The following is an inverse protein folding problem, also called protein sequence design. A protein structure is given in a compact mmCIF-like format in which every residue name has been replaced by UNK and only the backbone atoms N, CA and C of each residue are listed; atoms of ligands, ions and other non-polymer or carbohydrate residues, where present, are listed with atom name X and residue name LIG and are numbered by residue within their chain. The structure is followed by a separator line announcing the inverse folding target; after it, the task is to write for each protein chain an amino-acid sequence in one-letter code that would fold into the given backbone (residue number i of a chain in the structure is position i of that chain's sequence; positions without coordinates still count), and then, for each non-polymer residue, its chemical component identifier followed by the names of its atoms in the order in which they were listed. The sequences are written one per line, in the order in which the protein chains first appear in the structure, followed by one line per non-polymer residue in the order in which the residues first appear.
data_IF_880292686661
#
_entry.id   IF_880292686661
#
_cell.length_a   1.000
_cell.length_b   1.000
_cell.length_c   1.000
_cell.angle_alpha   90.00
_cell.angle_beta   90.00
_cell.angle_gamma   90.00
#
_symmetry.space_group_name_H-M   'P 1'
#
loop_
_entity.id
_entity.type
_entity.pdbx_description
1 polymer ?
#
# COMPACT_ATOMS: atom_id res chain seq x y z
N UNK A 1 -40.60 -0.21 -23.64
CA UNK A 1 -39.59 0.96 -23.69
C UNK A 1 -38.36 0.28 -22.70
N UNK A 2 -37.20 -0.21 -23.54
CA UNK A 2 -36.10 -0.92 -22.34
C UNK A 2 -35.46 -0.75 -21.76
N UNK A 3 -35.43 -1.49 -20.53
CA UNK A 3 -34.29 -0.76 -19.48
C UNK A 3 -33.23 -1.58 -19.49
N UNK A 4 -32.32 -0.42 -19.69
CA UNK A 4 -30.99 -0.74 -20.28
C UNK A 4 -30.02 -0.23 -19.33
N UNK A 5 -30.21 -0.71 -17.97
CA UNK A 5 -28.98 -0.09 -16.55
C UNK A 5 -29.20 -1.58 -15.74
N UNK A 6 -28.03 -1.75 -15.52
CA UNK A 6 -27.79 -3.14 -14.40
C UNK A 6 -26.40 -3.93 -14.66
N UNK A 7 -25.52 -3.61 -15.32
CA UNK A 7 -24.76 -4.76 -15.76
C UNK A 7 -23.45 -3.83 -16.45
N UNK A 8 -22.71 -3.46 -15.77
CA UNK A 8 -21.34 -2.83 -15.40
C UNK A 8 -20.82 -2.11 -14.74
N UNK A 9 -21.53 -2.15 -13.76
CA UNK A 9 -20.64 -1.43 -11.94
C UNK A 9 -19.55 -2.44 -11.40
N UNK A 10 -19.66 -4.49 -11.72
CA UNK A 10 -19.11 -5.21 -10.57
C UNK A 10 -17.44 -5.68 -11.24
N UNK A 11 -16.89 -4.97 -12.55
CA UNK A 11 -15.96 -5.25 -12.65
C UNK A 11 -14.52 -4.42 -12.33
N UNK A 12 -14.97 -3.33 -10.86
CA UNK A 12 -13.97 -2.29 -10.81
C UNK A 12 -12.76 -3.24 -9.40
N UNK A 13 -13.36 -4.43 -8.79
CA UNK A 13 -12.77 -4.87 -7.87
C UNK A 13 -11.67 -5.73 -8.70
N UNK A 14 -12.09 -6.85 -9.84
CA UNK A 14 -11.32 -7.85 -10.37
C UNK A 14 -10.17 -6.58 -11.27
N UNK A 15 -10.66 -5.67 -11.70
CA UNK A 15 -9.55 -4.96 -12.38
C UNK A 15 -9.16 -3.61 -11.64
N UNK A 16 -9.13 -3.63 -10.52
CA UNK A 16 -8.12 -3.26 -9.84
C UNK A 16 -7.11 -3.98 -9.33
N UNK A 17 -7.28 -5.58 -8.97
CA UNK A 17 -6.56 -6.51 -8.34
C UNK A 17 -5.51 -6.75 -9.68
N UNK A 18 -6.20 -6.88 -11.04
CA UNK A 18 -5.41 -7.25 -12.43
C UNK A 18 -4.15 -5.70 -12.29
N UNK A 19 -5.02 -4.29 -12.18
CA UNK A 19 -4.10 -3.64 -12.72
C UNK A 19 -2.83 -3.54 -11.39
N UNK A 20 -2.96 -3.30 -9.86
CA UNK A 20 -1.88 -3.26 -9.30
C UNK A 20 -0.91 -3.95 -9.25
N UNK A 21 -1.56 -5.39 -9.89
CA UNK A 21 -0.47 -6.32 -10.42
C UNK A 21 0.34 -5.99 -11.35
N UNK A 22 -0.09 -5.40 -12.34
CA UNK A 22 0.81 -4.53 -13.60
C UNK A 22 1.77 -3.44 -13.08
N UNK A 23 1.85 -2.71 -11.68
CA UNK A 23 2.33 -1.57 -11.21
C UNK A 23 3.32 -2.08 -10.40
N UNK A 24 3.18 -3.28 -9.59
CA UNK A 24 3.58 -4.02 -8.65
C UNK A 24 4.68 -4.46 -9.78
N UNK A 25 4.54 -4.64 -11.50
CA UNK A 25 5.96 -5.49 -11.99
C UNK A 25 6.93 -4.28 -12.20
N UNK A 26 6.78 -2.93 -11.39
CA UNK A 26 7.61 -1.92 -11.85
C UNK A 26 8.40 -1.67 -10.65
N UNK A 27 7.96 -2.25 -9.61
CA UNK A 27 9.05 -2.21 -8.75
C UNK A 27 9.92 -3.64 -8.43
N UNK A 28 11.06 -3.17 -8.51
CA UNK A 28 12.39 -3.93 -8.10
C UNK A 28 11.66 -5.41 -7.44
N UNK A 29 11.84 -5.85 -7.11
CA UNK A 29 11.46 -7.35 -6.20
C UNK A 29 9.91 -7.67 -6.21
N UNK A 30 9.21 -7.57 -7.18
CA UNK A 30 7.64 -7.17 -6.78
C UNK A 30 7.08 -8.27 -8.42
N UNK A 31 7.74 -8.63 -8.70
CA UNK A 31 7.28 -9.64 -10.16
C UNK A 31 6.83 -10.80 -9.30
N UNK A 32 5.81 -11.43 -9.69
CA UNK A 32 4.99 -12.62 -8.70
C UNK A 32 5.31 -13.94 -9.59
N UNK A 33 6.58 -14.56 -9.62
CA UNK A 33 7.17 -15.66 -10.57
C UNK A 33 6.34 -16.90 -10.17
N UNK A 34 5.81 -16.86 -9.19
CA UNK A 34 6.02 -18.18 -8.55
C UNK A 34 3.68 -18.42 -7.95
N UNK A 35 3.36 -17.06 -8.38
CA UNK A 35 1.76 -17.06 -7.99
C UNK A 35 1.49 -16.91 -6.53
N UNK A 36 2.23 -16.18 -6.10
CA UNK A 36 2.21 -16.22 -4.42
C UNK A 36 1.40 -15.03 -4.26
N UNK A 37 1.31 -14.31 -5.12
CA UNK A 37 0.69 -12.62 -4.81
C UNK A 37 -0.52 -12.90 -3.97
N UNK A 38 -2.05 -13.57 -4.31
CA UNK A 38 -2.83 -13.56 -3.73
C UNK A 38 -2.71 -13.83 -1.80
N UNK A 39 -1.67 -14.54 -1.67
CA UNK A 39 -1.19 -14.89 0.06
C UNK A 39 -0.77 -13.30 0.40
N UNK A 40 0.20 -12.86 -0.34
CA UNK A 40 1.10 -11.37 -0.07
C UNK A 40 -0.12 -10.58 -0.19
N UNK A 41 -1.05 -10.40 -1.27
CA UNK A 41 -2.52 -9.11 -0.95
C UNK A 41 -3.11 -9.11 0.64
N UNK A 42 -3.27 -10.86 0.91
CA UNK A 42 -3.95 -10.74 1.83
C UNK A 42 -3.23 -10.59 3.10
N UNK A 43 -2.12 -10.84 3.41
CA UNK A 43 -1.14 -9.97 4.29
C UNK A 43 -1.32 -8.81 4.38
N UNK A 44 -0.99 -8.34 2.90
CA UNK A 44 -0.60 -6.48 2.85
C UNK A 44 -1.96 -5.84 3.20
N UNK A 45 -2.96 -6.58 2.84
CA UNK A 45 -4.57 -6.10 3.30
C UNK A 45 -4.82 -6.15 4.82
N UNK A 46 -4.28 -7.26 5.28
CA UNK A 46 -4.29 -7.30 7.07
C UNK A 46 -3.65 -6.13 7.58
N UNK A 47 -2.68 -6.01 7.50
CA UNK A 47 -1.51 -5.46 8.20
C UNK A 47 -1.50 -4.16 7.71
N UNK A 48 -1.70 -3.35 6.69
CA UNK A 48 -1.89 -2.29 5.77
C UNK A 48 -2.92 -1.94 5.02
N UNK A 49 -4.52 -1.56 5.48
CA UNK A 49 -5.52 -1.83 4.70
C UNK A 49 -5.79 -0.59 4.25
N UNK A 50 -6.16 -0.55 2.54
CA UNK A 50 -6.12 1.02 2.43
C UNK A 50 -5.30 0.73 1.08
N UNK A 51 -4.12 0.67 2.05
CA UNK A 51 -2.31 0.91 1.12
C UNK A 51 -2.71 0.33 -0.34
N UNK A 52 -1.62 0.96 -1.38
CA UNK A 52 -1.39 0.09 -2.39
C UNK A 52 -0.17 0.46 -2.87
N UNK A 53 0.66 -0.18 -3.80
CA UNK A 53 1.89 0.04 -3.78
C UNK A 53 2.08 1.88 -5.08
N UNK A 54 1.43 1.51 -5.43
CA UNK A 54 0.87 3.13 -6.32
C UNK A 54 0.71 4.17 -5.29
N UNK A 55 0.62 4.30 -4.36
CA UNK A 55 0.41 4.92 -3.43
C UNK A 55 1.88 6.31 -3.19
N UNK A 56 2.44 7.37 -3.61
CA UNK A 56 3.30 8.12 -3.33
C UNK A 56 3.38 9.11 -1.85
N UNK A 57 1.63 9.52 -2.18
CA UNK A 57 2.21 10.68 -0.51
C UNK A 57 0.92 10.52 -0.43
N UNK A 58 0.42 10.45 1.13
CA UNK A 58 -0.74 11.07 1.61
C UNK A 58 -1.68 12.24 1.65
N UNK A 59 -1.15 13.16 1.16
CA UNK A 59 -2.02 14.42 0.70
C UNK A 59 -2.93 14.87 -0.20
N UNK A 60 -2.35 13.40 -1.37
CA UNK A 60 -2.75 13.13 -2.22
C UNK A 60 -4.70 13.10 -1.62
N UNK A 61 -4.57 12.08 -0.72
CA UNK A 61 -6.56 11.47 -0.28
C UNK A 61 -7.17 13.07 -0.12
N UNK A 62 -6.74 14.09 -0.24
CA UNK A 62 -7.09 15.47 0.07
C UNK A 62 -6.95 16.61 -1.08
N UNK A 63 -6.36 16.41 -1.81
CA UNK A 63 -6.26 17.01 -3.69
C UNK A 63 -7.69 16.40 -4.03
N UNK A 64 -7.29 14.94 -4.20
CA UNK A 64 -8.08 14.55 -5.40
C UNK A 64 -9.93 14.81 -5.01
N UNK A 65 -10.54 14.74 -3.64
CA UNK A 65 -11.37 14.86 -3.27
C UNK A 65 -11.96 16.67 -3.61
N UNK A 66 -10.91 17.10 -3.55
CA UNK A 66 -10.97 19.02 -3.69
C UNK A 66 -11.14 19.87 -5.38
N UNK A 67 -10.65 18.72 -6.22
CA UNK A 67 -10.36 18.70 -7.75
C UNK A 67 -12.20 18.17 -8.05
N UNK A 68 -12.71 16.84 -7.52
CA UNK A 68 -13.60 16.42 -7.80
C UNK A 68 -14.68 17.20 -7.45
N UNK A 69 -14.38 17.71 -5.98
CA UNK A 69 -15.61 18.82 -5.99
C UNK A 69 -15.62 20.19 -6.44
N UNK A 70 -14.31 20.79 -6.98
CA UNK A 70 -14.50 21.97 -8.01
C UNK A 70 -14.68 21.39 -9.43
N UNK A 71 -14.18 20.39 -9.66
CA UNK A 71 -14.45 20.07 -11.27
C UNK A 71 -16.69 19.67 -11.64
N UNK A 72 -16.90 19.47 -10.24
CA UNK A 72 -18.15 19.38 -9.98
C UNK A 72 -18.74 21.22 -10.55
N UNK A 73 -18.00 21.33 -8.89
CA UNK A 73 -18.67 23.19 -8.54
C UNK A 73 -18.77 23.67 -9.94
N UNK A 74 -17.76 23.59 -10.97
CA UNK A 74 -17.71 24.67 -12.34
C UNK A 74 -18.02 24.15 -13.45
N UNK A 75 -18.60 22.97 -13.38
CA UNK A 75 -19.44 22.89 -14.98
C UNK A 75 -20.99 22.09 -14.29
N UNK A 76 -21.59 22.50 -15.90
CA UNK A 76 -22.73 21.68 -15.65
C UNK A 76 -23.19 20.14 -16.52
N UNK A 77 -22.62 19.83 -17.03
CA UNK A 77 -22.28 18.49 -18.11
C UNK A 77 -21.65 17.53 -17.19
N UNK A 78 -21.64 16.51 -16.44
CA UNK A 78 -20.75 15.06 -17.10
C UNK A 78 -19.27 14.55 -17.32
N UNK A 79 -19.62 15.57 -18.78
CA UNK A 79 -18.69 15.23 -19.83
C UNK A 79 -17.17 16.98 -19.44
N UNK A 80 -18.07 17.30 -19.29
CA UNK A 80 -17.56 18.89 -19.01
C UNK A 80 -17.28 18.33 -17.65
N UNK A 81 -17.20 18.04 -16.06
CA UNK A 81 -16.87 17.87 -15.40
C UNK A 81 -15.66 16.97 -15.35
N UNK A 82 -15.16 15.62 -16.39
CA UNK A 82 -14.15 14.81 -16.57
C UNK A 82 -13.28 15.28 -17.56
N UNK A 83 -13.51 16.07 -18.26
CA UNK A 83 -12.84 17.27 -19.01
C UNK A 83 -11.96 18.20 -17.73
N UNK A 84 -12.62 18.95 -16.76
CA UNK A 84 -12.25 19.86 -16.27
C UNK A 84 -11.35 18.48 -15.27
N UNK A 85 -11.74 17.83 -14.25
CA UNK A 85 -11.06 17.24 -13.68
C UNK A 85 -9.87 16.40 -14.31
N UNK A 86 -9.70 16.79 -15.30
CA UNK A 86 -8.33 15.91 -16.05
C UNK A 86 -7.20 17.20 -15.87
N UNK A 87 -7.70 18.12 -16.07
CA UNK A 87 -7.12 19.55 -16.51
C UNK A 87 -6.73 20.14 -14.94
N UNK A 88 -7.45 20.16 -14.03
CA UNK A 88 -7.12 19.95 -12.73
C UNK A 88 -6.30 19.69 -12.20
N UNK A 89 -5.99 18.48 -12.68
CA UNK A 89 -5.17 17.08 -12.01
C UNK A 89 -4.04 17.66 -12.59
N UNK A 90 -3.77 18.09 -14.15
CA UNK A 90 -2.60 18.20 -14.79
C UNK A 90 -2.01 19.52 -14.15
N UNK A 91 -2.84 20.85 -13.90
CA UNK A 91 -2.53 21.42 -12.91
C UNK A 91 -1.98 21.56 -11.87
N UNK A 92 -2.50 20.45 -10.90
CA UNK A 92 -2.08 20.14 -9.47
C UNK A 92 -0.57 19.25 -9.38
N UNK A 93 -0.12 18.39 -10.58
CA UNK A 93 1.23 18.21 -11.33
C UNK A 93 2.41 19.61 -11.25
N UNK A 94 2.05 20.81 -11.99
CA UNK A 94 2.36 21.83 -12.46
C UNK A 94 2.22 22.74 -11.28
N UNK A 95 1.42 22.35 -10.56
CA UNK A 95 1.58 23.48 -8.37
C UNK A 95 2.64 22.77 -7.93
N UNK A 96 2.65 21.11 -8.05
CA UNK A 96 3.52 20.24 -6.96
C UNK A 96 4.60 21.16 -7.62
N UNK A 97 4.88 20.82 -8.99
CA UNK A 97 6.66 20.84 -9.84
C UNK A 97 7.22 22.34 -9.04
N UNK A 98 5.85 23.61 -8.79
CA UNK A 98 6.67 25.02 -8.64
C UNK A 98 6.48 25.07 -6.67
N UNK A 99 5.81 24.12 -6.27
CA UNK A 99 5.68 24.22 -4.93
C UNK A 99 7.55 23.81 -4.44
N UNK A 100 7.62 22.73 -5.20
CA UNK A 100 8.91 22.26 -4.57
C UNK A 100 10.16 22.86 -5.34
N UNK A 101 10.28 24.20 -6.35
CA UNK A 101 11.13 24.77 -7.15
C UNK A 101 12.86 24.73 -6.06
N UNK A 102 12.74 25.58 -4.81
CA UNK A 102 13.67 26.14 -4.37
C UNK A 102 14.10 24.80 -3.41
N UNK A 103 13.46 23.85 -3.22
CA UNK A 103 14.07 22.69 -2.81
C UNK A 103 15.20 22.00 -3.35
N UNK A 104 16.14 21.78 -2.59
CA UNK A 104 17.15 20.55 -3.20
C UNK A 104 17.46 19.71 -3.25
N UNK A 105 16.20 19.42 -2.30
CA UNK A 105 15.90 17.94 -2.49
C UNK A 105 15.22 17.14 -3.67
N UNK A 106 16.10 16.66 -4.45
CA UNK A 106 15.73 16.90 -6.25
C UNK A 106 15.05 15.65 -6.47
N UNK A 107 14.41 15.75 -6.88
CA UNK A 107 13.72 14.89 -8.45
C UNK A 107 13.04 14.00 -8.13
N UNK A 108 12.78 13.46 -6.58
CA UNK A 108 11.86 12.53 -6.16
C UNK A 108 10.92 12.82 -4.89
N UNK A 109 9.93 13.81 -5.20
CA UNK A 109 9.20 14.32 -4.06
C UNK A 109 7.96 13.61 -3.97
N UNK A 110 8.11 12.33 -4.78
CA UNK A 110 6.73 11.87 -5.23
C UNK A 110 5.74 11.96 -5.83
N UNK A 111 5.90 12.98 -6.73
CA UNK A 111 4.32 13.51 -7.46
C UNK A 111 4.26 12.63 -8.80
N UNK A 112 3.12 12.18 -8.79
CA UNK A 112 2.64 11.73 -9.52
C UNK A 112 2.63 12.11 -11.17
N UNK A 113 3.53 12.07 -12.35
CA UNK A 113 3.07 12.37 -13.53
C UNK A 113 4.35 13.59 -13.97
N UNK A 114 5.06 13.42 -12.74
CA UNK A 114 6.41 14.48 -12.78
C UNK A 114 6.61 14.76 -14.20
N UNK A 115 7.34 13.65 -15.41
CA UNK A 115 7.37 13.63 -16.42
C UNK A 115 6.23 13.47 -16.93
N UNK A 116 5.47 12.63 -17.32
CA UNK A 116 4.73 12.44 -17.93
C UNK A 116 3.68 12.86 -18.32
N UNK A 117 3.13 14.32 -17.52
CA UNK A 117 2.60 15.69 -17.17
C UNK A 117 0.60 15.00 -17.74
N UNK A 118 0.10 15.27 -18.58
CA UNK A 118 -0.91 15.18 -19.61
C UNK A 118 -1.31 14.06 -20.05
N UNK A 119 0.45 13.49 -20.32
CA UNK A 119 0.49 12.31 -21.20
C UNK A 119 0.63 10.68 -19.79
N UNK A 120 0.32 11.46 -18.70
CA UNK A 120 -0.06 10.16 -17.42
C UNK A 120 -1.29 8.94 -18.12
N UNK A 121 -0.90 8.16 -18.13
CA UNK A 121 -1.87 7.29 -18.11
C UNK A 121 -2.85 6.78 -16.92
N UNK A 122 -2.39 7.20 -15.89
CA UNK A 122 -3.20 6.94 -14.59
C UNK A 122 -3.58 8.17 -13.67
N UNK A 123 -4.16 8.46 -13.43
CA UNK A 123 -4.24 10.33 -12.73
C UNK A 123 -4.17 9.98 -11.04
N UNK A 124 -4.04 10.98 -10.65
CA UNK A 124 -3.78 10.73 -9.19
C UNK A 124 -5.25 10.49 -9.06
N UNK A 125 -6.67 10.84 -9.32
CA UNK A 125 -8.31 10.44 -9.05
C UNK A 125 -8.25 8.91 -9.35
N UNK A 126 -7.62 8.38 -10.21
CA UNK A 126 -7.57 6.99 -10.43
C UNK A 126 -7.27 5.87 -9.24
N UNK A 127 -5.44 6.46 -8.98
CA UNK A 127 -4.85 5.73 -7.88
C UNK A 127 -5.32 6.02 -6.53
N UNK A 128 -5.90 7.12 -6.49
CA UNK A 128 -6.19 7.37 -4.97
C UNK A 128 -7.90 6.75 -4.81
N UNK A 129 -8.64 6.82 -5.50
CA UNK A 129 -9.80 6.55 -5.33
C UNK A 129 -9.99 5.35 -4.46
N UNK A 130 -9.44 4.09 -4.57
CA UNK A 130 -9.70 3.15 -3.76
C UNK A 130 -9.67 3.43 -1.95
N UNK A 131 -8.49 4.01 -1.75
CA UNK A 131 -7.91 4.58 -0.67
C UNK A 131 -9.14 5.40 -0.09
N UNK A 132 -9.71 6.65 -0.75
CA UNK A 132 -10.66 7.56 -0.07
C UNK A 132 -11.72 6.43 0.35
N UNK A 133 -12.25 5.40 -0.61
CA UNK A 133 -13.65 4.50 -0.47
C UNK A 133 -12.98 3.69 0.69
N UNK A 134 -11.65 3.08 1.56
CA UNK A 134 -11.11 2.29 2.07
C UNK A 134 -11.14 3.28 3.62
N UNK A 135 -10.63 4.36 3.80
CA UNK A 135 -10.21 5.08 4.75
C UNK A 135 -11.52 5.87 5.27
N UNK A 136 -12.57 5.91 4.36
CA UNK A 136 -14.12 6.39 4.49
C UNK A 136 -13.99 8.02 4.59
N UNK A 137 -13.18 7.96 3.31
CA UNK A 137 -12.82 9.98 3.43
C UNK A 137 -13.94 10.58 1.79
N UNK A 138 -14.45 9.00 1.77
CA UNK A 138 -16.02 9.27 0.14
C UNK A 138 -16.59 8.02 0.73
N UNK A 139 -18.22 8.72 1.19
CA UNK A 139 -18.87 8.33 1.45
C UNK A 139 -19.84 7.57 0.06
N UNK A 140 -19.80 7.70 -0.79
CA UNK A 140 -20.80 7.46 -2.22
C UNK A 140 -19.55 6.32 -2.58
N UNK A 141 -20.22 5.25 -2.87
CA UNK A 141 -19.50 4.18 -3.06
C UNK A 141 -19.63 4.01 -4.69
N UNK A 142 -18.91 4.73 -5.64
CA UNK A 142 -19.45 4.93 -7.22
C UNK A 142 -18.28 4.66 -7.42
N UNK A 143 -17.86 4.88 -8.96
CA UNK A 143 -16.43 5.08 -9.73
C UNK A 143 -16.31 6.53 -9.67
N UNK A 144 -15.05 7.30 -9.96
CA UNK A 144 -14.79 8.79 -10.37
C UNK A 144 -15.94 9.06 -11.50
N UNK A 145 -16.20 8.56 -12.48
CA UNK A 145 -17.35 9.25 -13.36
C UNK A 145 -18.49 9.19 -12.24
N UNK A 146 -19.02 7.82 -11.88
CA UNK A 146 -20.00 8.05 -11.09
C UNK A 146 -20.21 8.49 -10.14
N UNK A 147 -19.22 9.09 -9.70
CA UNK A 147 -19.20 10.75 -8.09
C UNK A 147 -19.70 11.52 -8.95
N UNK A 148 -18.50 12.05 -10.01
CA UNK A 148 -18.97 13.48 -10.86
C UNK A 148 -20.62 13.55 -11.52
N UNK A 149 -21.02 12.38 -11.74
CA UNK A 149 -22.35 12.40 -12.58
C UNK A 149 -23.63 12.57 -11.65
N UNK A 150 -22.80 11.79 -10.14
CA UNK A 150 -24.09 12.15 -9.04
C UNK A 150 -23.98 13.52 -8.63
N UNK A 151 -22.89 14.13 -7.95
CA UNK A 151 -22.62 15.36 -7.52
C UNK A 151 -23.13 16.16 -9.23
N UNK A 152 -23.07 16.15 -10.10
CA UNK A 152 -23.65 17.11 -10.96
C UNK A 152 -25.15 17.43 -10.99
N UNK A 153 -26.03 15.85 -11.11
CA UNK A 153 -27.28 15.42 -11.12
C UNK A 153 -27.82 16.18 -9.92
N UNK A 154 -27.13 15.68 -8.82
CA UNK A 154 -27.94 17.00 -6.94
C UNK A 154 -27.27 18.11 -7.40
N UNK A 155 -26.54 18.85 -7.94
CA UNK A 155 -26.77 20.08 -8.38
C UNK A 155 -27.69 20.90 -8.89
N UNK A 156 -27.62 20.31 -10.02
CA UNK A 156 -28.81 20.27 -11.17
C UNK A 156 -30.15 20.38 -10.83
N UNK A 157 -30.43 19.24 -9.54
CA UNK A 157 -31.59 19.65 -8.57
C UNK A 157 -31.73 20.59 -7.87
N UNK A 158 -30.59 20.80 -7.17
CA UNK A 158 -30.48 22.29 -6.43
C UNK A 158 -31.22 23.98 -6.76
N UNK A 159 -30.35 23.51 -8.01
CA UNK A 159 -30.48 24.82 -9.08
C UNK A 159 -32.07 25.46 -9.18
N UNK A 160 -32.90 23.73 -9.67
CA UNK A 160 -34.29 23.87 -9.79
C UNK A 160 -35.10 23.89 -8.76
N UNK A 161 -34.71 24.20 -7.52
CA UNK A 161 -35.49 24.22 -6.18
C UNK A 161 -35.64 25.64 -5.72
N UNK A 162 -33.92 26.51 -6.23
CA UNK A 162 -33.85 27.72 -5.88
C UNK A 162 -34.54 28.68 -6.82
N UNK A 163 -35.32 28.57 -7.86
CA UNK A 163 -36.60 28.96 -8.47
C UNK A 163 -37.68 29.21 -7.98
N UNK A 164 -38.04 28.18 -7.10
CA UNK A 164 -39.35 28.06 -6.20
C UNK A 164 -39.00 28.70 -5.10
N UNK A 165 -39.84 29.82 -4.69
CA UNK A 165 -39.53 30.65 -3.96
C UNK A 165 -39.78 30.69 -2.55
N UNK A 166 -38.72 29.93 -1.88
CA UNK A 166 -38.63 29.03 -0.21
C UNK A 166 -37.18 29.59 0.65
N UNK A 167 -37.37 30.73 1.14
CA UNK A 167 -36.00 31.31 1.46
C UNK A 167 -35.22 30.06 2.55
N UNK A 168 -35.95 29.42 2.82
CA UNK A 168 -35.36 28.20 4.08
C UNK A 168 -34.80 27.33 3.12
N UNK A 169 -34.69 27.19 1.76
CA UNK A 169 -33.88 26.42 0.29
C UNK A 169 -32.31 26.64 0.29
N UNK A 170 -32.13 27.92 0.70
CA UNK A 170 -30.53 28.53 0.22
C UNK A 170 -29.68 27.96 0.96
N UNK A 171 -30.23 27.13 1.84
CA UNK A 171 -29.08 26.67 3.36
C UNK A 171 -28.86 25.10 3.21
N UNK A 172 -29.04 24.18 2.79
CA UNK A 172 -28.56 23.01 2.61
C UNK A 172 -27.24 22.41 1.96
N UNK A 173 -26.38 22.12 2.80
CA UNK A 173 -25.07 22.01 2.26
C UNK A 173 -25.49 20.50 0.98
N UNK A 174 -25.00 21.16 0.50
CA UNK A 174 -24.89 19.81 -0.87
C UNK A 174 -23.91 18.90 -0.44
N UNK A 175 -24.62 17.53 -0.33
CA UNK A 175 -24.19 16.55 0.03
C UNK A 175 -22.61 16.21 -0.68
N UNK A 176 -21.49 16.47 -0.84
CA UNK A 176 -20.17 16.35 -1.61
C UNK A 176 -19.70 14.91 -2.31
N UNK A 177 -20.49 13.91 -1.15
CA UNK A 177 -19.86 12.50 -1.54
C UNK A 177 -18.66 12.49 -0.58
N UNK A 178 -18.05 13.50 0.01
CA UNK A 178 -16.80 12.89 0.73
C UNK A 178 -16.69 13.97 2.35
N UNK A 179 -16.48 13.15 3.51
CA UNK A 179 -16.18 13.26 4.40
C UNK A 179 -14.96 13.79 5.04
N UNK A 180 -14.72 15.23 5.20
CA UNK A 180 -13.13 15.88 5.25
C UNK A 180 -13.33 16.75 6.05
N UNK A 181 -14.39 16.76 6.84
CA UNK A 181 -14.52 17.46 8.56
C UNK A 181 -14.23 19.15 8.04
N UNK A 182 -14.59 19.36 6.99
CA UNK A 182 -15.05 20.77 6.60
C UNK A 182 -13.36 21.55 6.30
N UNK A 183 -12.75 20.21 6.10
CA UNK A 183 -11.24 21.23 5.57
C UNK A 183 -11.51 21.62 3.98
N UNK A 184 -10.85 22.81 3.58
CA UNK A 184 -11.15 23.77 2.61
C UNK A 184 -9.84 23.43 1.82
N UNK A 185 -9.99 23.49 0.42
CA UNK A 185 -8.68 23.60 -0.10
C UNK A 185 -7.62 24.37 -0.05
N UNK A 186 -6.29 24.93 -0.09
CA UNK A 186 -5.43 26.00 0.15
C UNK A 186 -6.00 26.55 -1.10
N UNK A 187 -5.49 28.16 -0.60
CA UNK A 187 -5.82 28.98 -1.96
C UNK A 187 -4.65 28.94 -3.12
N UNK A 188 -3.90 28.59 -3.06
CA UNK A 188 -2.71 28.45 -4.16
C UNK A 188 -2.72 26.90 -4.38
N UNK A 189 -3.99 25.58 -4.20
CA UNK A 189 -3.67 24.34 -4.70
C UNK A 189 -3.32 24.23 -5.44
N UNK A 190 -3.86 25.00 -6.76
CA UNK A 190 -3.45 24.98 -8.65
C UNK A 190 -2.11 26.34 -8.96
N UNK A 191 -1.66 26.51 -8.26
CA UNK A 191 -1.12 27.70 -7.81
C UNK A 191 0.59 27.09 -8.07
N UNK A 192 0.68 26.95 -6.32
CA UNK A 192 1.61 26.03 -5.71
C UNK A 192 1.71 25.32 -4.38
N UNK A 193 1.80 24.56 -4.38
CA UNK A 193 1.75 23.60 -2.96
C UNK A 193 2.64 22.79 -3.29
N UNK A 194 2.57 21.85 -2.09
CA UNK A 194 3.47 20.85 -1.37
C UNK A 194 2.92 19.48 -0.91
N UNK A 195 3.63 19.04 -0.26
CA UNK A 195 2.99 17.67 0.02
C UNK A 195 2.68 17.30 1.39
N UNK A 196 3.07 18.68 2.57
CA UNK A 196 3.36 18.85 3.59
C UNK A 196 1.91 18.58 4.20
N UNK A 197 1.40 18.27 4.95
CA UNK A 197 -0.13 17.93 5.76
C UNK A 197 0.24 19.62 6.73
N UNK A 198 -1.28 20.42 6.71
CA UNK A 198 -1.56 20.96 7.46
C UNK A 198 -1.77 20.69 9.15
N UNK A 199 -1.40 21.42 10.09
CA UNK A 199 -1.85 20.12 11.84
C UNK A 199 -3.17 19.79 11.79
N UNK A 200 -3.99 20.63 10.75
CA UNK A 200 -5.56 20.50 10.70
C UNK A 200 -5.67 19.48 9.78
N UNK A 201 -5.14 19.43 8.99
CA UNK A 201 -4.92 18.18 7.49
C UNK A 201 -4.78 16.79 8.40
N UNK A 202 -3.57 16.51 8.63
CA UNK A 202 -3.27 15.39 9.72
C UNK A 202 -3.92 15.11 10.71
N UNK A 203 -4.73 15.91 12.10
CA UNK A 203 -5.68 15.59 12.72
C UNK A 203 -6.65 14.70 12.26
N UNK A 204 -7.50 15.02 10.84
CA UNK A 204 -8.39 14.49 11.04
C UNK A 204 -8.05 13.36 9.81
N UNK A 205 -7.15 13.61 8.98
CA UNK A 205 -6.29 11.70 8.55
C UNK A 205 -5.91 10.92 9.47
N UNK A 206 -5.53 11.28 10.50
CA UNK A 206 -5.51 10.64 11.70
C UNK A 206 -6.60 9.89 12.35
N UNK A 207 -7.60 10.92 12.33
CA UNK A 207 -8.29 10.19 13.49
C UNK A 207 -9.46 9.23 12.37
N UNK A 208 -9.54 9.27 10.77
CA UNK A 208 -10.42 8.39 9.73
C UNK A 208 -9.44 7.38 9.70
N UNK A 209 -8.14 7.48 9.40
CA UNK A 209 -6.99 6.42 9.37
C UNK A 209 -7.15 5.27 10.78
N UNK A 210 -7.10 5.91 11.80
CA UNK A 210 -7.12 5.07 13.36
C UNK A 210 -8.81 4.13 13.13
N UNK A 211 -9.78 5.16 12.98
CA UNK A 211 -11.11 4.52 12.58
C UNK A 211 -11.44 3.35 11.93
N UNK A 212 -10.72 3.51 10.76
CA UNK A 212 -11.01 2.69 9.71
C UNK A 212 -9.86 1.35 9.29
N UNK A 213 -8.77 1.75 10.49
CA UNK A 213 -7.73 0.44 10.42
C UNK A 213 -7.21 -0.03 11.40
N UNK A 214 -8.45 0.15 12.53
CA UNK A 214 -8.38 -0.74 13.43
C UNK A 214 -8.42 -2.08 13.72
N UNK A 215 -7.36 -2.73 14.17
CA UNK A 215 -7.18 -4.16 14.27
C UNK A 215 -6.06 -4.76 13.11
N UNK A 216 -5.67 -3.29 12.78
CA UNK A 216 -4.71 -4.10 11.72
C UNK A 216 -3.08 -2.94 12.45
N UNK A 217 -2.03 -3.69 11.59
CA UNK A 217 -0.64 -2.73 12.20
C UNK A 217 -0.61 -1.64 12.08
N UNK A 218 -1.19 -1.18 11.10
CA UNK A 218 -1.48 0.43 10.41
C UNK A 218 -2.44 1.21 11.90
N UNK A 219 -3.41 0.80 11.97
CA UNK A 219 -4.48 0.74 13.22
C UNK A 219 -3.34 1.01 14.47
N UNK A 220 -2.52 -0.15 14.78
CA UNK A 220 -1.84 0.12 16.32
C UNK A 220 -0.81 1.09 16.07
N UNK A 221 0.01 1.09 14.82
CA UNK A 221 1.20 2.03 14.91
C UNK A 221 0.43 3.56 14.94
N UNK A 222 -0.63 3.94 14.30
CA UNK A 222 -1.65 5.23 14.80
C UNK A 222 -1.60 5.33 15.75
N UNK A 223 -1.97 4.87 16.76
CA UNK A 223 -2.55 4.19 17.92
C UNK A 223 -1.19 4.58 19.38
N UNK A 224 -0.30 3.90 18.45
CA UNK A 224 1.38 3.85 19.14
C UNK A 224 2.39 4.58 18.61
N UNK A 225 2.07 6.11 17.90
CA UNK A 225 2.72 6.87 17.15
C UNK A 225 3.93 7.36 17.50
N UNK A 226 4.02 7.61 19.13
CA UNK A 226 5.21 7.78 20.20
C UNK A 226 6.10 6.74 19.51
N UNK A 227 5.96 6.01 19.78
CA UNK A 227 7.10 4.41 19.86
C UNK A 227 7.11 3.79 17.94
N UNK A 228 6.89 4.73 17.40
CA UNK A 228 7.03 4.23 15.77
C UNK A 228 8.19 4.62 15.51
N UNK A 229 9.31 3.01 15.20
CA UNK A 229 10.11 3.43 14.52
C UNK A 229 10.06 3.78 12.81
N UNK A 230 10.10 4.58 12.45
CA UNK A 230 10.34 4.76 10.85
C UNK A 230 11.31 4.44 10.06
N UNK A 231 12.42 3.74 10.91
CA UNK A 231 13.49 3.47 10.51
C UNK A 231 13.61 1.77 10.11
N UNK A 232 12.77 1.51 10.67
CA UNK A 232 12.69 -0.21 10.66
C UNK A 232 12.61 -0.37 9.27
N UNK A 233 13.41 -0.96 8.30
CA UNK A 233 13.36 -2.22 6.78
C UNK A 233 12.49 -2.66 6.44
N UNK A 234 11.78 -3.20 7.83
CA UNK A 234 10.52 -4.26 7.65
C UNK A 234 9.51 -4.34 8.43
N UNK A 235 8.64 -4.18 8.29
CA UNK A 235 7.46 -4.55 8.95
C UNK A 235 7.55 -5.42 10.19
N UNK A 236 8.14 -6.59 10.37
CA UNK A 236 8.79 -7.30 11.40
C UNK A 236 10.03 -7.32 12.39
N UNK A 237 10.67 -6.05 12.04
CA UNK A 237 11.80 -5.11 13.10
C UNK A 237 10.84 -4.43 13.46
N UNK A 238 9.58 -3.95 13.51
CA UNK A 238 8.99 -3.18 14.93
C UNK A 238 8.35 -3.84 15.95
N UNK A 239 8.25 -3.44 17.18
CA UNK A 239 7.93 -3.44 18.20
C UNK A 239 6.77 -3.53 18.85
N UNK A 240 6.54 -4.71 18.57
CA UNK A 240 4.88 -4.88 19.26
C UNK A 240 4.49 -5.61 20.51
N UNK A 241 5.56 -4.51 21.10
CA UNK A 241 4.78 -4.89 22.94
C UNK A 241 3.61 -4.31 22.89
N UNK A 242 2.90 -5.26 24.10
CA UNK A 242 1.21 -4.28 24.06
C UNK A 242 0.41 -4.63 22.88
N UNK A 243 0.76 -4.83 22.03
CA UNK A 243 -0.35 -5.44 20.36
C UNK A 243 -0.89 -6.34 21.53
N UNK A 244 -2.07 -6.65 20.17
CA UNK A 244 -3.37 -8.18 20.51
C UNK A 244 -2.51 -8.92 19.85
N UNK A 245 -2.68 -10.13 20.92
CA UNK A 245 -2.16 -11.29 20.36
C UNK A 245 -2.32 -11.76 18.37
N UNK A 246 -3.90 -11.47 18.22
CA UNK A 246 -4.51 -11.72 16.92
C UNK A 246 -3.42 -11.06 15.66
N UNK A 247 -3.27 -10.16 16.23
CA UNK A 247 -2.40 -8.83 15.17
C UNK A 247 -1.42 -9.47 15.11
N UNK A 248 -0.36 -9.91 16.36
CA UNK A 248 1.36 -10.78 16.61
C UNK A 248 1.33 -11.33 15.93
N UNK A 249 0.46 -12.51 16.07
CA UNK A 249 0.04 -13.68 14.80
C UNK A 249 -0.52 -14.00 13.26
N UNK A 250 -0.82 -12.77 13.16
CA UNK A 250 -0.87 -12.02 11.71
C UNK A 250 0.52 -11.35 11.40
N UNK A 251 1.43 -10.83 11.66
CA UNK A 251 2.58 -10.02 11.84
C UNK A 251 3.78 -11.32 12.08
N UNK A 252 3.59 -12.46 12.65
CA UNK A 252 4.68 -13.58 12.85
C UNK A 252 4.76 -14.42 11.91
N UNK A 253 3.04 -14.86 11.05
CA UNK A 253 2.45 -15.49 9.88
C UNK A 253 3.34 -14.97 8.40
N UNK A 254 3.03 -13.22 7.90
CA UNK A 254 3.60 -13.01 7.40
C UNK A 254 5.08 -12.82 7.10
N UNK A 255 6.00 -12.57 8.20
CA UNK A 255 7.21 -12.65 8.90
C UNK A 255 8.01 -13.89 8.25
N UNK A 256 7.29 -14.88 8.99
CA UNK A 256 7.72 -16.33 8.56
C UNK A 256 7.64 -16.77 6.97
N UNK A 257 6.68 -16.15 6.63
CA UNK A 257 6.21 -16.67 5.31
C UNK A 257 7.06 -15.35 4.02
N UNK A 258 7.25 -14.57 4.49
CA UNK A 258 8.43 -14.07 3.79
C UNK A 258 9.38 -14.51 3.46
N UNK A 259 10.16 -14.61 5.06
CA UNK A 259 11.21 -15.51 5.04
C UNK A 259 11.31 -16.67 4.11
N UNK A 260 10.34 -18.00 4.56
CA UNK A 260 10.04 -19.00 4.23
C UNK A 260 10.10 -18.95 2.24
N UNK A 261 9.28 -18.27 1.99
CA UNK A 261 9.29 -17.90 0.22
C UNK A 261 10.07 -17.13 -0.02
N UNK A 262 11.27 -16.39 0.22
CA UNK A 262 12.28 -16.40 -0.37
C UNK A 262 13.38 -16.60 -0.71
N UNK A 263 13.46 -18.18 -0.38
CA UNK A 263 14.41 -19.28 -0.43
C UNK A 263 13.61 -19.61 -2.08
N UNK A 264 12.37 -19.54 -2.55
CA UNK A 264 11.44 -20.43 -3.35
C UNK A 264 12.15 -19.16 -4.83
N UNK A 265 11.94 -18.10 -4.36
CA UNK A 265 12.67 -16.87 -5.34
C UNK A 265 13.69 -17.09 -5.93
N UNK A 266 14.51 -16.90 -4.60
CA UNK A 266 16.60 -16.91 -5.04
C UNK A 266 16.40 -18.79 -5.61
N UNK A 267 15.82 -19.98 -5.28
CA UNK A 267 16.20 -21.07 -6.28
C UNK A 267 15.31 -20.98 -8.04
N UNK A 268 14.77 -19.96 -7.62
CA UNK A 268 13.39 -20.15 -9.06
C UNK A 268 15.01 -19.23 -10.33
N UNK A 269 15.73 -17.93 -9.48
CA UNK A 269 16.85 -17.33 -10.11
C UNK A 269 17.91 -18.22 -10.16
N UNK A 270 18.41 -19.07 -9.17
CA UNK A 270 19.44 -20.10 -9.94
C UNK A 270 18.84 -20.78 -11.01
N UNK A 271 17.78 -21.29 -11.15
CA UNK A 271 17.35 -22.46 -12.25
C UNK A 271 17.43 -21.76 -13.23
N UNK A 272 16.84 -20.05 -13.55
CA UNK A 272 16.58 -19.62 -14.76
C UNK A 272 18.34 -19.12 -15.40
N UNK A 273 19.39 -18.81 -14.32
CA UNK A 273 20.75 -18.36 -14.58
C UNK A 273 21.61 -19.90 -15.23
N UNK A 274 21.52 -21.05 -14.81
CA UNK A 274 21.91 -22.19 -14.22
C UNK A 274 21.38 -22.32 -16.34
N UNK A 275 20.40 -22.21 -16.48
CA UNK A 275 19.38 -22.68 -17.70
C UNK A 275 20.00 -21.48 -18.64
N UNK A 276 20.40 -20.56 -18.52
CA UNK A 276 21.17 -19.66 -19.39
C UNK A 276 22.13 -19.22 -19.68
N UNK A 277 22.86 -20.59 -18.85
CA UNK A 277 24.67 -20.78 -18.58
C UNK A 277 25.40 -19.55 -18.91
N UNK A 278 24.41 -19.09 -16.79
CA UNK A 278 25.48 -17.38 -16.70
C UNK A 278 26.36 -17.86 -15.40
N UNK A 279 27.48 -18.40 -15.46
CA UNK A 279 28.22 -18.61 -14.43
C UNK A 279 28.09 -17.54 -13.34
N UNK A 280 28.55 -16.34 -13.47
CA UNK A 280 29.01 -14.80 -12.36
C UNK A 280 27.09 -14.99 -12.13
N UNK A 281 26.42 -15.21 -12.24
CA UNK A 281 24.89 -14.99 -11.46
C UNK A 281 24.54 -16.36 -11.49
N UNK A 282 24.84 -17.37 -11.52
CA UNK A 282 24.91 -18.85 -10.60
C UNK A 282 25.13 -18.84 -9.28
N UNK A 283 26.42 -18.84 -9.70
CA UNK A 283 27.29 -17.86 -8.37
C UNK A 283 27.18 -17.38 -7.11
N UNK A 284 26.53 -15.77 -7.79
CA UNK A 284 25.89 -14.69 -6.76
C UNK A 284 24.28 -15.58 -6.56
N UNK A 285 23.69 -16.72 -7.11
CA UNK A 285 22.01 -17.46 -6.07
C UNK A 285 22.56 -18.25 -5.11
N UNK A 286 23.74 -19.08 -5.53
CA UNK A 286 24.51 -19.62 -4.17
C UNK A 286 24.80 -19.22 -3.35
N UNK A 287 25.37 -18.27 -3.45
CA UNK A 287 25.73 -17.30 -2.30
C UNK A 287 24.27 -16.97 -1.67
N UNK A 288 23.78 -16.29 -2.40
CA UNK A 288 22.19 -15.89 -1.46
C UNK A 288 21.75 -16.84 -0.90
N UNK A 289 21.48 -18.06 -1.75
CA UNK A 289 20.78 -19.36 -0.84
C UNK A 289 21.47 -19.85 0.21
N UNK A 290 22.95 -19.68 0.06
CA UNK A 290 23.66 -19.78 1.55
C UNK A 290 23.28 -18.65 2.47
N UNK A 291 23.67 -17.39 2.31
CA UNK A 291 23.18 -16.64 3.12
C UNK A 291 21.88 -16.79 3.88
N UNK A 292 20.66 -17.17 2.72
CA UNK A 292 19.16 -17.59 2.99
C UNK A 292 19.17 -18.37 3.86
N UNK A 293 19.82 -19.60 4.35
CA UNK A 293 19.31 -20.85 4.68
C UNK A 293 20.01 -20.52 6.14
N UNK A 294 21.43 -19.64 6.03
CA UNK A 294 21.78 -19.17 7.31
C UNK A 294 20.57 -18.20 8.32
N UNK A 295 20.24 -17.37 7.75
CA UNK A 295 19.21 -16.67 8.12
C UNK A 295 17.80 -17.62 8.97
N UNK A 296 17.37 -18.50 7.70
CA UNK A 296 16.44 -19.40 8.20
C UNK A 296 16.83 -20.31 9.54
N UNK A 297 17.96 -20.51 9.29
CA UNK A 297 18.27 -21.39 10.68
C UNK A 297 18.52 -20.79 11.96
N UNK A 298 19.23 -19.64 11.77
CA UNK A 298 19.34 -18.46 13.19
C UNK A 298 17.90 -17.81 13.69
N UNK A 299 17.03 -17.04 12.64
CA UNK A 299 15.92 -17.04 13.13
C UNK A 299 14.99 -18.29 13.45
N UNK A 300 15.49 -19.21 13.62
CA UNK A 300 14.16 -20.01 13.71
C UNK A 300 12.89 -20.71 13.23
N UNK A 301 12.53 -19.64 11.83
CA UNK A 301 11.78 -19.09 11.47
C UNK A 301 10.62 -20.70 11.35
N UNK A 302 11.14 -22.18 11.04
CA UNK A 302 10.24 -22.76 10.86
C UNK A 302 9.90 -23.69 12.06
N UNK A 303 10.16 -23.26 13.46
CA UNK A 303 10.60 -23.93 14.56
C UNK A 303 8.77 -23.61 15.30
N UNK A 304 8.03 -24.47 15.34
CA UNK A 304 6.65 -24.76 16.41
C UNK A 304 5.79 -23.68 15.12
N UNK A 305 5.87 -24.34 14.06
CA UNK A 305 5.19 -23.13 12.80
C UNK A 305 3.69 -23.88 12.63
N UNK A 306 2.65 -23.50 13.41
CA UNK A 306 1.37 -23.56 12.87
C UNK A 306 0.86 -23.31 11.63
N UNK A 307 0.82 -24.31 10.62
CA UNK A 307 0.17 -23.95 9.18
C UNK A 307 -1.34 -23.76 9.02
N UNK A 308 -1.83 -25.07 10.07
CA UNK A 308 -2.96 -24.79 10.23
C UNK A 308 -3.50 -23.41 10.76
N UNK A 309 -2.97 -22.75 11.74
CA UNK A 309 -3.44 -21.38 12.06
C UNK A 309 -3.23 -20.67 11.22
N UNK A 310 -2.17 -20.61 10.07
CA UNK A 310 -1.53 -19.68 8.79
C UNK A 310 -2.67 -19.64 8.04
N UNK A 311 -3.54 -21.12 7.45
CA UNK A 311 -4.59 -21.19 6.26
C UNK A 311 -5.92 -20.86 6.94
N UNK A 312 -5.94 -20.67 8.37
CA UNK A 312 -7.28 -20.04 9.38
C UNK A 312 -7.19 -18.65 9.30
N UNK A 313 -5.94 -18.20 9.13
CA UNK A 313 -5.77 -16.59 9.22
C UNK A 313 -5.66 -16.11 7.79
N UNK A 314 -5.54 -16.72 7.08
CA UNK A 314 -5.91 -16.41 5.39
C UNK A 314 -7.24 -16.46 4.81
N UNK A 315 -7.40 -17.48 5.10
CA UNK A 315 -9.05 -17.97 4.27
C UNK A 315 -9.87 -17.22 5.08
N UNK A 316 -10.05 -16.81 6.52
CA UNK A 316 -10.74 -15.71 6.85
C UNK A 316 -11.05 -14.51 6.35
N UNK A 317 -9.53 -13.86 5.34
CA UNK A 317 -9.56 -12.81 5.22
C UNK A 317 -9.76 -12.87 3.55
N UNK A 318 -9.61 -13.82 2.93
CA UNK A 318 -9.79 -14.14 1.39
C UNK A 318 -10.02 -15.55 1.45
N UNK A 319 -10.99 -15.93 0.66
CA UNK A 319 -11.56 -17.71 0.73
C UNK A 319 -11.26 -17.50 -0.86
N UNK A 320 -10.50 -17.20 -1.75
CA UNK A 320 -10.35 -16.65 -3.17
C UNK A 320 -9.05 -17.25 -3.46
N UNK A 321 -8.31 -17.56 -1.82
CA UNK A 321 -6.79 -18.18 -2.61
C UNK A 321 -6.87 -19.44 -3.37
N UNK A 322 -6.36 -19.25 -4.54
CA UNK A 322 -6.32 -20.59 -5.48
C UNK A 322 -5.35 -22.05 -4.71
N UNK A 323 -6.36 -22.91 -4.86
CA UNK A 323 -5.87 -24.10 -4.42
C UNK A 323 -4.41 -24.87 -4.90
N UNK A 324 -3.95 -24.56 -6.29
CA UNK A 324 -2.50 -24.38 -6.41
C UNK A 324 -1.40 -24.05 -5.49
N UNK A 325 -2.00 -22.71 -5.54
CA UNK A 325 -1.03 -21.61 -4.36
C UNK A 325 -0.70 -21.97 -3.46
N UNK A 326 -1.15 -22.67 -2.70
CA UNK A 326 -1.59 -23.21 -1.49
C UNK A 326 -0.64 -24.88 -1.72
N UNK A 327 -1.27 -25.48 -2.47
CA UNK A 327 -0.22 -26.57 -2.80
C UNK A 327 1.11 -26.64 -2.73
N UNK A 328 1.25 -25.47 -3.50
CA UNK A 328 2.62 -25.15 -3.64
C UNK A 328 3.60 -24.15 -2.54
N UNK A 329 2.52 -23.79 -1.74
CA UNK A 329 3.04 -23.90 -0.39
C UNK A 329 3.48 -24.51 0.32
N UNK A 330 2.40 -25.47 0.72
CA UNK A 330 2.33 -26.31 1.30
C UNK A 330 3.60 -27.44 1.12
N UNK A 331 3.68 -27.96 0.03
CA UNK A 331 5.14 -28.34 -0.64
C UNK A 331 5.93 -28.08 -0.50
N UNK A 332 6.66 -26.53 -0.88
CA UNK A 332 8.01 -25.61 -0.58
C UNK A 332 8.08 -25.96 0.88
N UNK A 333 7.21 -25.42 1.94
CA UNK A 333 7.25 -25.38 3.17
C UNK A 333 7.78 -26.89 4.00
N UNK A 334 7.04 -27.93 3.69
CA UNK A 334 7.49 -29.32 3.43
C UNK A 334 9.07 -29.75 3.42
N UNK A 335 9.70 -29.40 1.85
CA UNK A 335 10.81 -29.77 1.54
C UNK A 335 11.76 -28.57 2.38
N UNK A 336 11.41 -27.75 3.20
CA UNK A 336 12.17 -26.58 4.03
C UNK A 336 12.27 -27.55 5.43
N UNK A 337 11.74 -28.61 5.40
CA UNK A 337 11.44 -29.20 6.75
C UNK A 337 12.48 -30.39 6.89
N UNK A 338 12.41 -30.76 5.72
CA UNK A 338 14.01 -31.86 5.62
C UNK A 338 15.35 -31.78 5.70
N UNK A 339 15.53 -30.58 5.95
CA UNK A 339 17.06 -29.61 6.31
C UNK A 339 17.72 -30.10 5.48
N UNK A 340 17.22 -30.70 4.04
CA UNK A 340 18.29 -30.68 2.68
C UNK A 340 18.71 -29.26 2.54
N UNK A 341 19.61 -28.95 1.61
CA UNK A 341 20.39 -27.80 0.78
C UNK A 341 19.24 -27.72 -0.63
N UNK A 342 18.29 -26.51 -0.60
CA UNK A 342 17.33 -26.45 -1.52
C UNK A 342 17.76 -26.15 -3.14
N UNK A 343 18.77 -25.70 -3.28
CA UNK A 343 19.45 -26.05 -4.74
C UNK A 343 19.88 -27.01 -4.69
N UNK A 344 20.07 -27.89 -4.23
CA UNK A 344 21.08 -29.21 -4.66
C UNK A 344 19.91 -30.36 -4.60
N UNK A 345 18.88 -30.33 -3.84
CA UNK A 345 17.31 -31.05 -3.84
C UNK A 345 16.81 -30.54 -5.25
N UNK A 346 16.44 -32.26 -6.01
CA UNK A 346 16.08 -32.49 -6.91
C UNK A 346 14.60 -32.23 -7.43
N UNK A 347 14.21 -32.63 -5.74
CA UNK A 347 12.64 -32.21 -5.39
C UNK A 347 11.79 -30.87 -5.36
N UNK A 348 12.99 -30.15 -4.57
CA UNK A 348 12.66 -28.67 -5.20
C UNK A 348 12.70 -27.85 -6.05
N UNK A 349 14.30 -28.13 -6.90
CA UNK A 349 14.10 -27.98 -8.48
C UNK A 349 12.99 -28.48 -9.31
N UNK A 350 12.22 -29.43 -9.07
CA UNK A 350 11.18 -29.71 -9.66
C UNK A 350 10.07 -28.88 -9.57
N UNK A 351 9.98 -28.70 -7.92
CA UNK A 351 8.50 -27.85 -7.40
C UNK A 351 8.21 -26.54 -8.09
N UNK A 352 9.81 -25.96 -7.97
CA UNK A 352 9.58 -24.82 -8.33
C UNK A 352 9.82 -24.61 -10.09
N UNK A 353 10.27 -25.39 -10.73
CA UNK A 353 9.94 -25.74 -12.31
C UNK A 353 8.67 -25.87 -12.70
N UNK A 354 8.26 -26.85 -12.17
CA UNK A 354 6.73 -27.34 -12.65
C UNK A 354 5.82 -25.75 -12.13
N UNK A 355 5.83 -25.43 -10.88
CA UNK A 355 5.00 -24.12 -10.70
C UNK A 355 4.76 -22.52 -11.79
N UNK A 356 6.51 -22.77 -12.15
CA UNK A 356 6.88 -21.75 -13.08
C UNK A 356 5.87 -21.99 -14.66
N UNK A 357 5.97 -23.35 -15.00
CA UNK A 357 5.53 -23.88 -16.32
C UNK A 357 3.95 -24.21 -15.94
N UNK A 358 3.81 -24.09 -14.64
CA UNK A 358 2.06 -24.44 -14.73
C UNK A 358 1.29 -22.74 -14.67
N UNK A 359 2.13 -21.48 -14.59
CA UNK A 359 1.45 -20.23 -14.25
C UNK A 359 1.71 -19.62 -15.82
N UNK A 360 2.85 -19.64 -16.37
CA UNK A 360 3.32 -19.18 -17.37
C UNK A 360 3.07 -19.64 -18.80
N UNK A 361 2.41 -21.19 -18.58
CA UNK A 361 2.76 -22.27 -20.06
C UNK A 361 4.15 -21.94 -20.51
N UNK A 362 3.76 -21.39 -21.88
CA UNK A 362 4.65 -21.19 -23.68
C UNK A 362 5.66 -19.98 -22.99
N UNK A 363 5.40 -19.06 -21.78
CA UNK A 363 6.04 -18.15 -21.41
C UNK A 363 6.85 -18.40 -20.36
N UNK A 364 6.86 -19.41 -19.63
CA UNK A 364 7.81 -19.86 -18.55
C UNK A 364 9.03 -20.03 -19.05
N UNK A 365 10.63 -19.09 -18.53
CA UNK A 365 11.77 -18.84 -18.72
C UNK A 365 12.64 -20.71 -18.79
N UNK A 366 12.43 -21.13 -17.89
CA UNK A 366 12.85 -22.63 -17.65
C UNK A 366 12.57 -23.25 -19.00
N UNK A 367 11.49 -22.80 -19.62
CA UNK A 367 11.58 -24.33 -21.04
C UNK A 367 11.50 -23.35 -22.50
N UNK A 368 11.39 -21.98 -22.02
CA UNK A 368 11.13 -21.22 -23.08
C UNK A 368 12.23 -20.24 -23.63
N UNK A 369 13.13 -20.28 -24.31
CA UNK A 369 15.08 -19.81 -25.12
C UNK A 369 14.42 -18.28 -24.98
N UNK A 370 13.92 -18.02 -26.06
CA UNK A 370 13.48 -16.57 -26.07
C UNK A 370 12.98 -15.24 -24.34
N UNK A 371 12.07 -16.21 -23.59
CA UNK A 371 11.82 -16.01 -22.56
C UNK A 371 12.66 -15.29 -21.46
N UNK A 372 13.72 -16.46 -21.57
CA UNK A 372 14.95 -16.49 -21.12
C UNK A 372 16.14 -15.75 -21.27
N UNK A 373 16.74 -15.19 -22.39
CA UNK A 373 17.55 -14.23 -23.14
C UNK A 373 16.69 -12.66 -22.80
N UNK A 374 15.45 -12.51 -22.31
CA UNK A 374 14.52 -11.62 -22.05
C UNK A 374 14.76 -11.15 -20.39
N UNK A 375 15.62 -12.01 -19.79
CA UNK A 375 15.64 -11.71 -18.33
C UNK A 375 17.01 -11.40 -18.38
N UNK A 376 16.99 -10.30 -17.58
CA UNK A 376 17.60 -9.33 -17.27
C UNK A 376 18.71 -9.49 -15.61
N UNK A 377 18.78 -10.98 -15.24
CA UNK A 377 19.59 -11.36 -14.16
C UNK A 377 19.17 -11.48 -12.60
N UNK A 378 17.54 -10.89 -13.00
CA UNK A 378 16.71 -10.73 -11.08
C UNK A 378 15.48 -10.63 -11.62
N UNK A 379 14.26 -11.40 -10.78
CA UNK A 379 13.48 -11.43 -10.72
C UNK A 379 12.52 -12.27 -9.79
N UNK A 380 11.82 -10.80 -8.93
CA UNK A 380 11.37 -11.24 -7.61
C UNK A 380 12.03 -11.76 -6.60
N UNK A 381 12.99 -11.43 -6.32
CA UNK A 381 14.35 -11.75 -5.38
C UNK A 381 14.41 -10.72 -4.10
N UNK A 382 13.46 -9.65 -3.96
CA UNK A 382 13.08 -9.34 -2.50
C UNK A 382 12.37 -9.96 -1.48
N UNK A 383 12.47 -9.65 -0.43
CA UNK A 383 11.64 -10.05 0.58
C UNK A 383 10.19 -9.47 0.18
N UNK A 384 9.03 -10.02 1.09
CA UNK A 384 7.94 -9.56 1.02
C UNK A 384 7.61 -8.57 1.72
N UNK A 385 7.76 -7.15 1.31
CA UNK A 385 7.65 -6.25 2.08
C UNK A 385 6.29 -5.65 2.64
N UNK A 386 4.97 -6.15 2.04
CA UNK A 386 3.64 -6.23 2.29
C UNK A 386 3.27 -4.55 2.38
N UNK A 387 4.08 -4.00 1.19
CA UNK A 387 3.51 -2.55 1.02
C UNK A 387 4.44 -1.37 2.75
N UNK A 388 4.85 -1.85 3.30
CA UNK A 388 5.75 -1.38 4.53
C UNK A 388 6.20 -0.07 4.06
N UNK A 389 7.20 -0.05 2.72
CA UNK A 389 7.84 1.24 2.61
C UNK A 389 6.92 2.33 2.09
N UNK A 390 5.76 1.92 1.38
CA UNK A 390 4.80 2.91 1.03
C UNK A 390 4.24 3.40 2.00
N UNK A 391 3.60 2.02 3.01
CA UNK A 391 2.93 2.82 4.50
C UNK A 391 4.02 3.55 5.45
N UNK A 392 5.30 3.04 5.27
CA UNK A 392 6.00 3.92 6.31
C UNK A 392 6.35 5.34 5.75
N UNK A 393 5.92 5.42 4.19
CA UNK A 393 6.44 7.00 4.12
C UNK A 393 5.28 7.67 3.81
N UNK A 394 3.91 7.07 3.74
CA UNK A 394 2.25 7.70 4.55
C UNK A 394 2.19 8.09 5.72
N UNK A 395 2.73 7.15 6.54
CA UNK A 395 2.86 7.67 8.44
C UNK A 395 3.84 8.82 8.32
N UNK A 396 5.48 8.91 7.74
CA UNK A 396 6.38 10.23 7.75
C UNK A 396 5.72 11.20 7.42
N UNK A 397 4.84 10.97 6.37
CA UNK A 397 3.67 12.79 5.96
C UNK A 397 3.01 12.85 7.09
N UNK A 398 2.33 11.90 7.68
CA UNK A 398 1.37 12.44 8.82
C UNK A 398 1.69 12.41 9.51
N UNK A 399 2.79 12.16 10.86
CA UNK A 399 3.64 12.32 11.79
C UNK A 399 4.43 13.37 11.86
N UNK A 400 4.83 13.29 10.88
CA UNK A 400 5.49 15.15 10.87
C UNK A 400 4.97 15.81 10.75
N UNK A 401 3.38 15.83 10.67
CA UNK A 401 2.87 17.16 10.23
C UNK A 401 1.98 17.64 11.61
N UNK A 402 1.69 16.76 12.66
CA UNK A 402 0.73 16.22 13.89
C UNK A 402 1.97 17.68 15.11
N UNK A 403 1.21 18.24 15.47
CA UNK A 403 1.96 18.40 16.78
C UNK A 403 2.59 18.26 17.63
N UNK A 404 4.03 17.98 17.94
CA UNK A 404 4.83 17.25 19.18
C UNK A 404 3.71 17.11 20.64
N UNK A 405 3.49 16.13 21.16
CA UNK A 405 2.41 15.98 22.31
C UNK A 405 3.36 16.95 23.25
N UNK A 406 2.82 17.54 24.50
CA UNK A 406 3.13 18.11 25.48
C UNK A 406 3.85 16.56 26.41
N UNK A 407 4.84 16.02 26.56
CA UNK A 407 5.40 15.08 27.54
C UNK A 407 4.78 15.25 28.41
N UNK A 408 3.82 14.62 28.99
CA UNK A 408 3.47 14.22 30.13
C UNK A 408 4.33 12.80 30.87
N UNK A 409 5.75 13.78 30.94
CA UNK A 409 6.82 13.10 31.98
C UNK A 409 6.54 14.52 33.33
N UNK A 410 5.83 14.02 34.15
CA UNK A 410 5.76 14.48 35.22
C UNK A 410 6.77 13.50 36.19
N UNK A 411 8.44 13.46 35.75
CA UNK A 411 9.37 12.85 36.88
C UNK A 411 9.58 14.41 38.03
N UNK A 412 8.58 14.01 38.96
CA UNK A 412 8.82 14.80 39.72
C UNK A 412 8.71 14.14 41.03
N UNK A 413 9.87 13.56 41.37
CA UNK A 413 10.65 13.22 42.71
C UNK A 413 12.58 13.67 42.57
N UNK A 414 12.73 14.55 42.80
CA UNK A 414 14.08 15.10 43.41
C UNK A 414 14.67 13.93 44.79
N UNK A 415 15.57 12.70 44.25
CA UNK A 415 16.27 12.39 45.28
C UNK A 415 17.77 13.38 45.39
N UNK A 416 17.22 14.10 46.73
CA UNK A 416 18.02 14.81 47.57
C UNK A 416 17.91 14.84 48.70
N UNK A 417 18.06 13.95 49.64
CA UNK A 417 18.08 14.08 51.04
C UNK A 417 19.22 13.00 51.48
N UNK A 418 20.45 13.29 51.06
CA UNK A 418 22.02 13.30 51.93
C UNK A 418 23.12 14.21 51.77
N UNK A 419 23.55 14.34 52.95
CA UNK A 419 24.54 15.55 53.24
C UNK A 419 24.69 17.15 53.38
N UNK A 420 24.16 17.56 54.41
CA UNK A 420 25.13 18.29 55.07
C UNK A 420 24.58 18.87 56.15
N UNK A 421 24.92 18.67 57.71
CA UNK A 421 24.69 19.72 58.69
C UNK A 421 25.86 19.33 59.46
N UNK A 422 26.80 20.50 59.30
CA UNK A 422 27.39 20.54 60.35
C UNK A 422 27.51 22.05 60.70
N UNK A 423 27.19 22.46 62.08
CA UNK A 423 27.53 23.26 63.23
C UNK A 423 27.63 24.39 63.04
N UNK A 424 26.67 24.83 63.58
CA UNK A 424 26.75 26.57 64.18
C UNK A 424 25.20 26.40 65.16
N UNK A 425 25.28 26.54 66.71
CA UNK A 425 25.70 27.42 67.84
C UNK A 425 25.92 25.89 68.99
#
# INVERSE_FOLDING_TARGET
MSSSFGWLDTDHAQRRSMLEVIDLFKEQGTVDELGIGSIRDTFSDALFPGTSTLLTRLRYVLFVPWLVQRAVRDTSTVDDAVRRLRADEVRLIESLLEGYRDEERGRNQGILGQTARAKLKRMPSEVYWGPLGRWQLRTWDTSVVGHLRRGSALRGAGRGRTETDDPGARDRVLDTGFDLAALEPPEDLLRSTTFDLRPEEAEVLLERLRTTTRGSLLGWLLEHRDAVDLGAASAAELSLVGAPSDLRTVVEHATRFSLAMHGAALLYNLLVAEAAAVPDVVDHYRERLDDWHEEIVETRTLDGWDRGELWSVLTSRNDKIPLPTRLFTDGWLDLLLDGDRVEDSSRARDLVTQRERRLKGGRARLTNRSAREAWKGESGTGRLDYRWGVTRRLLDDLLSALPDRPSTIRRGQPADALLTARTTA
#
